data_IF_894267117738
#
_entry.id   IF_894267117738
#
_cell.length_a   1.000
_cell.length_b   1.000
_cell.length_c   1.000
_cell.angle_alpha   90.00
_cell.angle_beta   90.00
_cell.angle_gamma   90.00
#
_symmetry.space_group_name_H-M   'P 1'
#
loop_
_entity.id
_entity.type
_entity.pdbx_description
1 polymer ?
#
# COMPACT_ATOMS: atom_id res chain seq x y z
N UNK A 1 -39.85 24.63 5.81
CA UNK A 1 -40.96 24.77 4.83
C UNK A 1 -40.74 23.14 3.95
N UNK A 2 -41.31 22.63 4.46
CA UNK A 2 -41.76 20.79 3.05
C UNK A 2 -40.25 20.68 2.80
N UNK A 3 -40.50 19.17 2.64
CA UNK A 3 -41.14 17.85 3.33
C UNK A 3 -40.77 16.70 2.05
N UNK A 4 -40.19 15.74 3.32
CA UNK A 4 -40.40 14.31 2.17
C UNK A 4 -39.63 13.66 1.07
N UNK A 5 -39.54 12.29 1.10
CA UNK A 5 -39.97 10.82 1.18
C UNK A 5 -38.82 10.23 0.93
N UNK A 6 -38.99 8.93 2.11
CA UNK A 6 -38.47 7.64 2.11
C UNK A 6 -38.95 6.94 1.09
N UNK A 7 -38.72 5.70 0.12
CA UNK A 7 -39.37 5.06 -0.79
C UNK A 7 -38.50 3.56 -0.54
N UNK A 8 -39.15 2.82 0.33
CA UNK A 8 -39.05 1.59 0.71
C UNK A 8 -39.45 0.27 -0.71
N UNK A 9 -38.51 -0.57 -0.90
CA UNK A 9 -38.83 -1.50 -2.23
C UNK A 9 -38.72 -2.66 -1.65
N UNK A 10 -39.86 -3.29 -0.97
CA UNK A 10 -39.78 -4.43 -0.88
C UNK A 10 -40.43 -5.58 -2.22
N UNK A 11 -39.96 -6.89 -2.46
CA UNK A 11 -40.84 -8.07 -2.63
C UNK A 11 -39.64 -8.57 -4.58
N UNK A 12 -39.17 -9.63 -4.65
CA UNK A 12 -40.30 -10.66 -4.33
C UNK A 12 -39.21 -12.38 -3.96
N UNK A 13 -40.28 -12.99 -3.40
CA UNK A 13 -39.70 -13.98 -3.69
C UNK A 13 -40.13 -14.89 -4.39
N UNK A 14 -39.13 -16.05 -4.92
CA UNK A 14 -39.56 -16.84 -6.69
C UNK A 14 -39.02 -18.72 -5.92
N UNK A 15 -39.79 -18.92 -5.68
CA UNK A 15 -39.67 -20.10 -5.32
C UNK A 15 -40.41 -21.00 -6.23
N UNK A 16 -39.33 -21.87 -7.37
CA UNK A 16 -39.31 -22.76 -8.38
C UNK A 16 -39.72 -24.14 -7.85
N UNK A 17 -40.81 -24.81 -7.65
CA UNK A 17 -40.88 -26.39 -7.40
C UNK A 17 -40.43 -27.44 -8.39
N UNK A 18 -40.11 -28.21 -8.01
CA UNK A 18 -39.59 -29.28 -9.05
C UNK A 18 -40.71 -30.08 -9.56
N UNK A 19 -40.28 -30.63 -10.39
CA UNK A 19 -41.39 -31.89 -10.83
C UNK A 19 -40.56 -33.47 -10.88
N UNK A 20 -41.30 -33.86 -10.32
CA UNK A 20 -40.77 -35.79 -10.05
C UNK A 20 -41.61 -35.81 -11.61
N UNK A 21 -40.38 -37.25 -12.14
CA UNK A 21 -40.92 -37.99 -12.64
C UNK A 21 -39.76 -39.20 -13.16
N UNK A 22 -39.98 -40.44 -12.24
CA UNK A 22 -40.19 -42.07 -13.10
C UNK A 22 -39.20 -42.61 -13.48
N UNK A 23 -39.02 -43.78 -12.54
CA UNK A 23 -38.24 -45.10 -12.87
C UNK A 23 -37.85 -45.57 -14.08
N UNK A 24 -37.14 -45.91 -14.35
CA UNK A 24 -36.01 -47.07 -14.76
C UNK A 24 -36.66 -47.86 -16.33
N UNK A 25 -35.77 -48.62 -17.02
CA UNK A 25 -35.52 -49.43 -17.30
C UNK A 25 -33.98 -49.96 -17.39
N UNK A 26 -33.62 -51.41 -16.66
CA UNK A 26 -32.74 -52.10 -17.14
C UNK A 26 -32.40 -52.39 -18.36
N UNK A 27 -30.87 -52.13 -18.92
CA UNK A 27 -30.84 -52.12 -20.26
C UNK A 27 -29.43 -52.81 -20.05
N UNK A 28 -29.10 -54.29 -21.01
CA UNK A 28 -27.79 -54.84 -20.61
C UNK A 28 -26.73 -54.33 -21.04
N UNK A 29 -25.72 -54.37 -20.85
CA UNK A 29 -24.22 -54.82 -21.75
C UNK A 29 -23.93 -54.07 -22.71
N UNK A 30 -23.25 -53.37 -23.23
CA UNK A 30 -22.49 -52.74 -24.17
C UNK A 30 -21.14 -52.08 -23.48
N UNK A 31 -20.15 -52.28 -24.09
CA UNK A 31 -19.26 -51.20 -22.94
C UNK A 31 -18.49 -50.72 -24.38
N UNK A 32 -18.85 -49.10 -23.97
CA UNK A 32 -17.89 -48.28 -24.99
C UNK A 32 -16.60 -48.21 -24.37
N UNK A 33 -15.50 -48.79 -24.99
CA UNK A 33 -14.47 -48.17 -24.68
C UNK A 33 -13.96 -46.45 -24.95
N UNK A 34 -14.31 -45.96 -23.12
CA UNK A 34 -13.95 -45.08 -23.31
C UNK A 34 -12.71 -44.54 -23.25
N UNK A 35 -12.12 -44.00 -24.04
CA UNK A 35 -10.43 -43.19 -23.78
C UNK A 35 -10.41 -41.81 -23.13
N UNK A 36 -9.35 -42.17 -21.84
CA UNK A 36 -9.56 -41.10 -21.03
C UNK A 36 -8.87 -39.99 -21.61
N UNK A 37 -9.99 -38.95 -22.44
CA UNK A 37 -9.91 -37.80 -22.47
C UNK A 37 -9.35 -36.97 -21.48
N UNK A 38 -8.57 -36.85 -21.17
CA UNK A 38 -8.28 -35.58 -19.78
C UNK A 38 -8.54 -34.46 -20.55
N UNK A 39 -10.21 -33.73 -19.91
CA UNK A 39 -10.43 -32.73 -19.78
C UNK A 39 -9.66 -31.63 -19.40
N UNK A 40 -8.32 -31.53 -20.31
CA UNK A 40 -7.69 -30.38 -19.58
C UNK A 40 -8.86 -28.72 -19.33
N UNK A 41 -9.59 -28.88 -17.95
CA UNK A 41 -9.96 -27.88 -17.87
C UNK A 41 -8.97 -27.03 -17.13
N UNK A 42 -8.04 -26.00 -18.45
CA UNK A 42 -7.86 -24.68 -17.88
C UNK A 42 -9.09 -24.07 -16.95
N UNK A 43 -8.44 -24.48 -16.08
CA UNK A 43 -8.75 -23.47 -14.87
C UNK A 43 -8.58 -21.67 -15.10
N UNK A 44 -9.34 -21.32 -15.67
CA UNK A 44 -9.74 -19.89 -15.64
C UNK A 44 -8.91 -18.91 -14.63
N UNK A 45 -7.58 -18.44 -14.54
CA UNK A 45 -6.86 -18.17 -13.51
C UNK A 45 -7.54 -16.56 -13.27
N UNK A 46 -8.26 -16.09 -12.65
CA UNK A 46 -9.24 -15.06 -13.01
C UNK A 46 -8.67 -14.65 -11.12
N UNK A 47 -7.31 -13.95 -11.27
CA UNK A 47 -6.86 -13.51 -10.66
C UNK A 47 -7.86 -12.30 -9.67
N UNK A 48 -8.25 -12.44 -9.05
CA UNK A 48 -9.39 -11.77 -8.19
C UNK A 48 -8.56 -10.44 -7.75
N UNK A 49 -8.79 -9.36 -9.18
CA UNK A 49 -8.38 -8.20 -8.69
C UNK A 49 -8.56 -7.30 -7.58
N UNK A 50 -9.36 -7.60 -6.85
CA UNK A 50 -9.88 -7.11 -5.20
C UNK A 50 -9.15 -7.17 -4.37
N UNK A 51 -8.40 -8.42 -4.41
CA UNK A 51 -7.55 -9.69 -3.72
C UNK A 51 -6.03 -8.73 -3.63
N UNK A 52 -5.86 -8.46 -4.79
CA UNK A 52 -4.72 -7.71 -5.71
C UNK A 52 -4.44 -6.24 -4.92
N UNK A 53 -5.63 -5.45 -5.39
CA UNK A 53 -5.54 -4.32 -4.69
C UNK A 53 -5.49 -4.00 -3.18
N UNK A 54 -6.42 -5.09 -2.45
CA UNK A 54 -6.15 -4.81 -0.91
C UNK A 54 -4.63 -5.39 -0.16
N UNK A 55 -4.26 -6.06 -0.88
CA UNK A 55 -2.79 -6.88 -0.73
C UNK A 55 -1.90 -4.97 -0.83
N UNK A 56 -1.90 -4.91 -2.36
CA UNK A 56 -0.69 -3.57 -2.45
C UNK A 56 -0.91 -2.56 -1.16
N UNK A 57 -2.45 -2.28 -0.91
CA UNK A 57 -2.75 -1.34 0.29
C UNK A 57 -2.22 -1.83 1.06
N UNK A 58 -2.40 -3.31 1.95
CA UNK A 58 -2.18 -3.21 3.02
C UNK A 58 -0.34 -3.25 3.43
N UNK A 59 0.28 -3.38 2.07
CA UNK A 59 2.03 -3.16 2.09
C UNK A 59 2.03 -1.69 1.83
N UNK A 60 1.20 -1.13 1.13
CA UNK A 60 1.55 0.40 0.99
C UNK A 60 1.44 1.00 1.98
N UNK A 61 0.25 0.45 2.94
CA UNK A 61 0.09 1.12 4.59
C UNK A 61 1.30 0.57 5.53
N UNK A 62 1.76 -0.33 5.71
CA UNK A 62 2.94 -0.54 6.19
C UNK A 62 3.97 -0.01 5.69
N UNK A 63 4.16 0.05 4.28
CA UNK A 63 5.49 0.48 4.02
C UNK A 63 5.62 2.02 4.61
N UNK A 64 4.42 2.78 4.73
CA UNK A 64 4.39 3.96 4.71
C UNK A 64 4.29 4.82 6.07
N UNK A 65 3.95 3.52 7.80
CA UNK A 65 4.73 3.70 8.14
C UNK A 65 5.67 3.36 9.12
N UNK A 66 6.16 2.70 8.34
CA UNK A 66 7.86 2.71 8.66
C UNK A 66 8.54 4.06 8.22
N UNK A 67 8.40 4.64 6.81
CA UNK A 67 8.46 5.76 6.71
C UNK A 67 8.48 6.80 7.52
N UNK A 68 7.38 6.98 7.88
CA UNK A 68 6.58 7.86 8.68
C UNK A 68 7.45 7.98 10.49
N UNK A 69 7.31 6.59 10.60
CA UNK A 69 8.35 6.33 11.94
C UNK A 69 9.87 7.29 11.71
N UNK A 70 10.41 6.74 11.00
CA UNK A 70 11.76 7.21 10.35
C UNK A 70 12.06 8.88 10.30
N UNK A 71 10.79 9.12 9.78
CA UNK A 71 10.68 10.97 9.35
C UNK A 71 10.50 11.57 10.63
N UNK A 72 9.95 10.82 11.42
CA UNK A 72 9.83 11.41 13.28
C UNK A 72 11.15 11.40 13.49
N UNK A 73 11.96 9.97 13.78
CA UNK A 73 13.03 11.14 14.49
C UNK A 73 14.02 10.99 13.80
N UNK A 74 14.10 11.72 12.25
CA UNK A 74 14.82 12.20 11.31
C UNK A 74 14.31 14.10 11.61
N UNK A 75 12.60 14.25 12.19
CA UNK A 75 12.46 15.61 12.38
C UNK A 75 12.83 16.29 13.33
N UNK A 76 12.94 15.12 14.71
CA UNK A 76 13.63 15.59 15.85
C UNK A 76 14.85 15.88 15.72
N UNK A 77 15.44 15.13 15.31
CA UNK A 77 17.35 15.47 15.14
C UNK A 77 17.15 16.78 14.60
N UNK A 78 16.52 17.02 13.23
CA UNK A 78 17.04 18.15 12.16
C UNK A 78 16.56 19.38 13.31
N UNK A 79 15.17 19.30 14.19
CA UNK A 79 14.76 19.96 15.26
C UNK A 79 15.58 20.66 15.99
N UNK A 80 16.43 19.17 16.64
CA UNK A 80 17.48 19.95 17.57
C UNK A 80 18.58 20.38 16.75
N UNK A 81 19.13 19.70 15.77
CA UNK A 81 20.43 20.48 14.91
C UNK A 81 20.14 21.91 14.58
N UNK A 82 18.93 22.49 14.42
CA UNK A 82 18.55 23.81 13.65
C UNK A 82 18.95 24.65 14.93
N UNK A 83 18.20 24.37 16.38
CA UNK A 83 18.48 24.79 17.81
C UNK A 83 19.70 24.93 18.26
N UNK A 84 20.40 23.79 18.06
CA UNK A 84 21.83 24.09 17.70
C UNK A 84 22.69 25.30 17.27
N UNK A 85 22.31 24.67 16.15
CA UNK A 85 23.19 25.92 14.94
C UNK A 85 22.58 27.33 15.60
N UNK A 86 21.25 27.70 15.45
CA UNK A 86 20.85 28.98 15.89
C UNK A 86 21.83 29.29 17.03
N UNK A 87 21.93 28.59 18.37
CA UNK A 87 22.36 29.26 19.34
C UNK A 87 24.36 28.96 19.33
N UNK A 88 24.55 28.21 18.13
CA UNK A 88 26.25 28.26 18.13
C UNK A 88 26.86 27.61 19.12
N UNK A 89 26.23 26.58 19.45
CA UNK A 89 26.88 25.51 20.11
C UNK A 89 27.70 24.69 19.90
N UNK A 90 28.95 24.02 20.53
CA UNK A 90 29.72 23.09 20.39
C UNK A 90 29.21 21.49 19.86
N UNK A 91 28.01 21.91 19.74
CA UNK A 91 27.10 20.01 20.07
C UNK A 91 26.83 20.50 18.33
N UNK A 92 26.57 21.53 17.78
CA UNK A 92 25.82 21.77 16.78
C UNK A 92 26.16 20.62 15.58
N UNK A 93 27.56 20.73 15.28
CA UNK A 93 28.29 19.88 14.11
C UNK A 93 27.83 18.02 14.28
N UNK A 94 27.49 18.25 15.66
CA UNK A 94 27.66 16.60 15.55
C UNK A 94 25.50 16.68 15.21
N UNK A 95 24.95 17.72 16.41
CA UNK A 95 23.22 17.12 15.63
C UNK A 95 23.38 17.47 14.24
N UNK A 96 24.00 18.10 13.30
CA UNK A 96 23.58 18.26 12.25
C UNK A 96 24.70 17.10 11.42
N UNK A 97 25.03 16.38 12.08
CA UNK A 97 25.58 14.67 11.47
C UNK A 97 24.32 13.80 11.92
N UNK A 98 23.80 14.08 13.14
CA UNK A 98 22.50 12.81 13.29
C UNK A 98 21.37 13.31 12.29
N UNK A 99 21.20 14.73 12.29
CA UNK A 99 19.91 15.16 11.09
C UNK A 99 19.86 14.30 9.42
N UNK A 100 21.32 14.60 9.23
CA UNK A 100 21.88 13.69 7.43
C UNK A 100 21.65 12.46 8.02
N UNK A 101 22.43 11.94 8.88
CA UNK A 101 22.09 10.57 9.57
C UNK A 101 20.82 9.86 9.31
N UNK A 102 20.06 10.25 9.57
CA UNK A 102 18.84 10.01 9.67
C UNK A 102 17.36 10.33 8.44
N UNK A 103 18.52 11.21 7.72
CA UNK A 103 17.31 11.77 6.30
C UNK A 103 17.97 10.43 6.00
N UNK A 104 19.13 10.57 5.83
CA UNK A 104 19.07 9.00 4.67
C UNK A 104 18.80 7.80 5.05
N UNK A 105 18.08 7.35 5.94
CA UNK A 105 17.81 6.31 6.62
C UNK A 105 16.40 6.61 5.81
N UNK A 106 15.55 7.60 5.63
CA UNK A 106 14.43 8.19 5.33
C UNK A 106 13.97 7.63 3.91
N UNK A 107 15.79 8.45 3.54
CA UNK A 107 15.91 8.14 2.16
C UNK A 107 15.63 6.82 1.14
N UNK A 108 16.79 5.85 2.28
CA UNK A 108 16.95 4.82 1.78
C UNK A 108 15.80 3.96 1.97
N UNK A 109 15.09 4.13 2.79
CA UNK A 109 13.48 3.32 3.01
C UNK A 109 12.74 3.97 1.87
N UNK A 110 12.80 4.76 1.68
CA UNK A 110 11.68 5.36 0.47
C UNK A 110 12.09 5.17 -1.07
N UNK A 111 13.43 5.17 -0.97
CA UNK A 111 13.75 4.78 -2.51
C UNK A 111 13.77 3.20 -2.74
N UNK A 112 14.30 2.50 -1.76
CA UNK A 112 14.22 0.34 -1.84
C UNK A 112 12.62 0.36 -2.46
N UNK A 113 11.44 1.57 -1.99
CA UNK A 113 10.03 1.12 -2.30
C UNK A 113 10.10 1.23 -3.70
N UNK A 114 10.29 2.30 -4.11
CA UNK A 114 10.40 3.46 -5.08
C UNK A 114 10.38 2.85 -6.15
N UNK A 115 12.09 2.03 -6.35
CA UNK A 115 12.78 1.45 -6.76
C UNK A 115 12.70 -0.15 -7.29
N UNK A 116 11.85 -0.69 -6.35
CA UNK A 116 11.14 -2.12 -6.21
C UNK A 116 10.46 -2.21 -7.53
N UNK A 117 9.91 -3.68 -7.78
CA UNK A 117 9.35 -4.07 -8.92
C UNK A 117 7.59 -4.11 -8.38
N UNK A 118 7.20 -3.99 -7.42
CA UNK A 118 5.69 -3.34 -7.42
C UNK A 118 5.43 -2.07 -8.14
N UNK A 119 5.03 -1.52 -8.86
CA UNK A 119 4.83 0.11 -9.17
C UNK A 119 3.66 0.35 -8.82
N UNK A 120 2.36 -0.43 -8.53
CA UNK A 120 1.31 -0.15 -8.00
C UNK A 120 1.88 0.56 -6.34
N UNK A 121 2.59 -0.39 -5.62
CA UNK A 121 3.23 0.51 -4.15
C UNK A 121 3.54 1.23 -4.47
N UNK A 122 4.66 1.51 -5.23
CA UNK A 122 6.03 2.49 -5.42
C UNK A 122 5.18 3.81 -6.07
N UNK A 123 3.89 3.71 -6.25
CA UNK A 123 3.25 4.94 -6.73
C UNK A 123 2.41 6.03 -5.85
N UNK A 124 1.73 4.76 -4.83
CA UNK A 124 0.93 5.21 -3.80
C UNK A 124 2.29 5.86 -2.38
N UNK A 125 2.76 5.11 -2.55
CA UNK A 125 4.40 5.67 -1.26
C UNK A 125 4.36 7.08 -1.49
N UNK A 126 5.03 7.02 -3.31
CA UNK A 126 5.40 8.27 -3.34
C UNK A 126 4.17 9.28 -3.61
N UNK A 127 3.26 9.28 -4.01
CA UNK A 127 1.73 10.23 -3.47
C UNK A 127 1.88 11.14 -2.46
N UNK A 128 1.50 9.78 -1.09
CA UNK A 128 1.42 9.91 0.40
C UNK A 128 2.51 10.17 1.18
N UNK A 129 4.04 10.22 1.14
CA UNK A 129 5.30 10.75 1.99
C UNK A 129 6.16 11.63 0.75
N UNK A 130 6.25 11.15 -0.38
CA UNK A 130 7.12 12.04 -1.58
C UNK A 130 7.38 13.39 -0.57
N UNK A 131 5.95 13.98 -0.74
CA UNK A 131 6.55 15.65 -0.54
C UNK A 131 6.99 15.54 1.18
N UNK A 132 6.43 15.20 1.85
CA UNK A 132 7.36 15.69 3.40
C UNK A 132 8.34 14.85 3.04
N UNK A 133 9.44 13.90 2.08
CA UNK A 133 10.71 13.95 2.60
C UNK A 133 11.23 15.16 2.02
N UNK A 134 10.92 15.70 0.44
CA UNK A 134 11.81 16.61 -0.11
C UNK A 134 11.39 17.76 0.75
N UNK A 135 10.50 18.22 1.58
CA UNK A 135 10.35 19.03 2.61
C UNK A 135 11.52 18.81 3.68
N UNK A 136 11.59 17.61 4.28
CA UNK A 136 12.83 17.29 5.39
C UNK A 136 14.04 17.80 4.65
N UNK A 137 14.16 17.48 3.22
CA UNK A 137 15.49 17.39 2.76
C UNK A 137 16.07 18.91 2.24
N UNK A 138 15.32 19.88 1.93
CA UNK A 138 15.45 21.13 1.69
C UNK A 138 15.85 21.74 2.98
N UNK A 139 14.86 21.00 4.20
CA UNK A 139 15.23 21.91 5.46
C UNK A 139 16.67 21.63 5.99
N UNK A 140 17.32 20.17 5.94
CA UNK A 140 18.17 19.92 5.85
C UNK A 140 19.44 20.69 5.03
N UNK A 141 19.46 21.00 3.98
CA UNK A 141 20.17 21.71 3.03
C UNK A 141 20.07 23.08 3.62
N UNK A 142 18.86 23.29 4.25
CA UNK A 142 19.24 25.11 4.13
C UNK A 142 19.91 25.15 5.63
N UNK A 143 19.76 24.64 6.52
CA UNK A 143 20.25 24.37 7.79
C UNK A 143 21.88 24.38 7.08
N UNK A 144 22.48 23.31 6.51
CA UNK A 144 23.82 23.32 6.12
C UNK A 144 24.00 24.79 5.61
N UNK A 145 23.43 25.29 4.34
CA UNK A 145 23.88 27.12 4.22
C UNK A 145 24.07 27.36 4.71
N UNK A 146 23.15 27.25 6.05
CA UNK A 146 23.13 28.44 7.21
C UNK A 146 24.25 28.37 8.10
N UNK A 147 24.79 26.91 8.60
CA UNK A 147 25.77 26.77 9.24
C UNK A 147 27.10 27.13 8.76
N UNK A 148 27.19 26.83 7.25
CA UNK A 148 28.26 27.27 5.92
C UNK A 148 28.49 28.68 6.19
N UNK A 149 27.77 29.95 6.71
CA UNK A 149 27.67 30.91 6.74
C UNK A 149 28.19 31.81 8.07
N UNK A 150 27.48 30.99 9.02
CA UNK A 150 28.08 31.14 10.60
C UNK A 150 29.66 31.23 11.09
N UNK A 151 30.64 29.89 10.00
CA UNK A 151 31.52 30.18 10.02
C UNK A 151 32.57 31.26 10.19
#
# INVERSE_FOLDING_TARGET
MFSRAALSRAAALLVRQKPTSTSRPLGTLSRPRFAPTTLQIRAASHVNNFNRWLSTKSAADEAIEEITELYSTARDEFEMAMEETENKTIYAEADREAAREELTRVQEAYRSIVEGADTDLAEEVKRRIGQRIRELEAGVQNMEDIAMNQD
#
